data_IF_737528843296
#
_entry.id   IF_737528843296
#
_cell.length_a   1.000
_cell.length_b   1.000
_cell.length_c   1.000
_cell.angle_alpha   90.00
_cell.angle_beta   90.00
_cell.angle_gamma   90.00
#
_symmetry.space_group_name_H-M   'P 1'
#
loop_
_entity.id
_entity.type
_entity.pdbx_description
1 polymer ?
#
# COMPACT_ATOMS: atom_id res chain seq x y z
N UNK A 1 19.19 -27.62 1.39
CA UNK A 1 18.48 -27.10 0.84
C UNK A 1 17.56 -26.21 1.85
N UNK A 2 17.55 -24.95 2.06
CA UNK A 2 16.23 -23.82 2.64
C UNK A 2 15.34 -23.52 2.07
N UNK A 3 14.10 -24.17 3.49
CA UNK A 3 13.22 -24.23 2.63
C UNK A 3 12.82 -22.57 2.22
N UNK A 4 11.70 -22.64 1.69
CA UNK A 4 11.16 -20.86 1.28
C UNK A 4 10.16 -20.53 1.82
N UNK A 5 9.99 -19.70 2.93
CA UNK A 5 9.19 -18.93 3.41
C UNK A 5 7.83 -18.36 3.13
N UNK A 6 7.08 -18.96 3.33
CA UNK A 6 5.38 -18.42 3.10
C UNK A 6 5.21 -16.90 3.79
N UNK A 7 5.07 -16.01 3.26
CA UNK A 7 4.78 -14.33 3.99
C UNK A 7 3.09 -14.15 3.23
N UNK A 8 3.06 -12.69 3.77
CA UNK A 8 1.96 -11.84 3.10
C UNK A 8 2.76 -10.74 2.57
N UNK A 9 2.37 -10.47 1.20
CA UNK A 9 2.70 -9.48 0.32
C UNK A 9 2.07 -8.42 1.17
N UNK A 10 2.91 -6.99 1.28
CA UNK A 10 2.07 -5.88 1.56
C UNK A 10 2.26 -5.18 0.26
N UNK A 11 1.14 -4.08 -0.42
CA UNK A 11 1.50 -3.79 -1.35
C UNK A 11 1.69 -2.33 -1.31
N UNK A 12 3.47 -2.33 -1.27
CA UNK A 12 3.86 -1.32 -0.34
C UNK A 12 3.76 -0.20 -1.82
N UNK A 13 4.60 -0.34 -3.01
CA UNK A 13 4.18 -0.01 -4.14
C UNK A 13 3.29 1.36 -4.10
N UNK A 14 2.06 0.30 -3.76
CA UNK A 14 0.87 1.47 -3.89
C UNK A 14 0.61 1.93 -2.67
N UNK A 15 0.89 1.61 -2.15
CA UNK A 15 1.08 2.33 -0.05
C UNK A 15 1.91 3.52 -0.97
N UNK A 16 3.19 3.38 -1.38
CA UNK A 16 3.81 5.49 -1.20
C UNK A 16 3.13 5.81 -2.31
N UNK A 17 2.54 5.29 -3.84
CA UNK A 17 1.75 6.34 -4.71
C UNK A 17 0.26 6.75 -3.97
N UNK A 18 -0.10 6.01 -3.06
CA UNK A 18 -1.61 6.92 -2.46
C UNK A 18 -0.88 7.84 -1.26
N UNK A 19 -0.12 7.50 -0.49
CA UNK A 19 0.69 8.41 0.62
C UNK A 19 0.99 9.66 -0.61
N UNK A 20 1.65 9.69 -1.41
CA UNK A 20 1.64 10.67 -2.26
C UNK A 20 0.70 12.04 -2.91
N UNK A 21 0.12 11.14 -3.04
CA UNK A 21 -1.44 11.92 -3.69
C UNK A 21 -2.23 12.27 -2.50
N UNK A 22 -2.15 11.39 -1.74
CA UNK A 22 -3.02 12.31 -0.15
C UNK A 22 -2.52 13.71 -0.14
N UNK A 23 -0.90 13.42 0.48
CA UNK A 23 -0.28 14.31 1.12
C UNK A 23 -0.06 15.88 -0.28
N UNK A 24 -0.06 15.27 -1.68
CA UNK A 24 -0.20 16.41 -2.63
C UNK A 24 -1.65 16.86 -2.80
N UNK A 25 -3.25 16.55 -2.29
CA UNK A 25 -4.22 16.70 -2.50
C UNK A 25 -4.24 17.36 -1.28
N UNK A 26 -4.12 17.56 -0.36
CA UNK A 26 -4.22 18.33 1.15
C UNK A 26 -3.16 19.72 0.73
N UNK A 27 -2.20 19.68 0.17
CA UNK A 27 -1.17 20.87 -0.40
C UNK A 27 -2.10 22.00 -1.12
N UNK A 28 -2.59 21.08 -2.07
CA UNK A 28 -4.14 21.85 -2.81
C UNK A 28 -4.90 22.12 -2.78
N UNK A 29 -5.04 21.84 -1.33
CA UNK A 29 -6.67 22.55 -0.67
C UNK A 29 -7.87 21.50 -1.36
N UNK A 30 -7.91 19.93 -1.71
CA UNK A 30 -8.52 19.13 -2.24
C UNK A 30 -9.28 18.53 -1.13
N UNK A 31 -10.59 18.26 -1.27
CA UNK A 31 -11.40 17.45 -0.57
C UNK A 31 -10.54 15.94 0.42
N UNK A 32 -10.20 16.06 1.33
CA UNK A 32 -9.79 14.94 1.76
C UNK A 32 -10.47 13.62 1.87
N UNK A 33 -9.99 12.45 1.33
CA UNK A 33 -10.48 10.61 1.35
C UNK A 33 -9.93 10.30 2.59
N UNK A 34 -10.67 10.06 3.65
CA UNK A 34 -10.02 9.30 4.78
C UNK A 34 -9.64 8.45 4.21
N UNK A 35 -9.90 7.07 3.89
CA UNK A 35 -9.06 6.04 3.83
C UNK A 35 -8.92 5.21 2.22
N UNK A 36 -8.08 5.01 2.29
CA UNK A 36 -7.65 3.95 1.15
C UNK A 36 -6.96 2.14 1.62
N UNK A 37 -8.04 1.45 1.00
CA UNK A 37 -7.53 0.10 1.54
C UNK A 37 -6.83 -0.60 0.21
N UNK A 38 -5.52 -1.05 0.56
CA UNK A 38 -4.94 -1.66 -0.29
C UNK A 38 -4.60 -3.28 -0.10
N UNK A 39 -4.92 -3.99 -0.75
CA UNK A 39 -5.26 -5.74 -1.11
C UNK A 39 -3.77 -5.81 -0.65
N UNK A 40 -3.83 -6.85 0.60
CA UNK A 40 -2.44 -7.92 0.83
C UNK A 40 -3.05 -9.21 0.42
N UNK A 41 -1.69 -10.10 0.13
CA UNK A 41 -1.67 -11.28 -0.06
C UNK A 41 -0.71 -12.44 0.06
N UNK A 42 -1.41 -13.25 0.85
CA UNK A 42 -0.83 -15.17 1.26
C UNK A 42 -0.03 -15.71 0.18
N UNK A 43 1.12 -15.40 0.05
CA UNK A 43 2.48 -16.33 -1.09
C UNK A 43 2.62 -17.16 -0.40
N UNK A 44 2.39 -18.62 -0.47
CA UNK A 44 2.89 -19.94 -0.25
C UNK A 44 3.92 -20.33 -1.07
N UNK A 45 4.68 -20.81 -0.68
CA UNK A 45 6.02 -21.14 -0.75
C UNK A 45 6.58 -22.65 -0.42
#
# INVERSE_FOLDING_TARGET
MHPQLTTVRQPMDAFGVSLATLVLGQIEGRPFQRTVFLPTEVLAR
#
